data_IF_458018371024
#
_entry.id   IF_458018371024
#
_cell.length_a   1.000
_cell.length_b   1.000
_cell.length_c   1.000
_cell.angle_alpha   90.00
_cell.angle_beta   90.00
_cell.angle_gamma   90.00
#
_symmetry.space_group_name_H-M   'P 1'
#
loop_
_entity.id
_entity.type
_entity.pdbx_description
1 polymer ?
#
# COMPACT_ATOMS: atom_id res chain seq x y z
N UNK A 1 -26.84 11.79 -19.52
CA UNK A 1 -27.82 12.41 -18.65
C UNK A 1 -29.15 11.78 -18.13
N UNK A 2 -29.82 11.27 -19.11
CA UNK A 2 -31.06 10.50 -18.65
C UNK A 2 -30.45 9.68 -17.22
N UNK A 3 -29.72 8.68 -16.96
CA UNK A 3 -28.72 7.83 -16.84
C UNK A 3 -28.53 8.75 -14.91
N UNK A 4 -27.56 9.76 -15.05
CA UNK A 4 -26.97 10.07 -14.38
C UNK A 4 -28.36 10.97 -13.23
N UNK A 5 -29.18 11.47 -13.90
CA UNK A 5 -30.84 12.09 -13.24
C UNK A 5 -31.47 11.01 -12.70
N UNK A 6 -31.47 9.67 -12.94
CA UNK A 6 -32.21 8.87 -12.76
C UNK A 6 -31.58 8.10 -10.95
N UNK A 7 -30.21 8.29 -11.36
CA UNK A 7 -29.48 7.25 -9.94
C UNK A 7 -29.11 8.90 -9.09
N UNK A 8 -29.26 9.58 -9.53
CA UNK A 8 -29.36 11.05 -8.14
C UNK A 8 -30.39 11.10 -7.16
N UNK A 9 -31.85 10.93 -8.59
CA UNK A 9 -33.07 10.99 -7.75
C UNK A 9 -33.51 9.67 -6.55
N UNK A 10 -33.20 8.86 -6.98
CA UNK A 10 -32.84 7.03 -6.54
C UNK A 10 -32.15 7.87 -5.46
N UNK A 11 -31.08 7.74 -5.60
CA UNK A 11 -30.00 8.15 -4.36
C UNK A 11 -30.34 9.04 -3.34
N UNK A 12 -30.57 10.07 -3.52
CA UNK A 12 -31.56 11.68 -2.78
C UNK A 12 -32.40 10.86 -1.66
N UNK A 13 -33.42 10.08 -2.62
CA UNK A 13 -34.64 9.57 -1.76
C UNK A 13 -33.90 8.59 -0.69
N UNK A 14 -33.60 7.73 -1.06
CA UNK A 14 -33.16 7.08 -0.25
C UNK A 14 -31.94 7.99 0.90
N UNK A 15 -30.90 8.72 0.91
CA UNK A 15 -30.44 9.48 1.87
C UNK A 15 -31.12 10.05 2.74
N UNK A 16 -32.75 10.51 2.52
CA UNK A 16 -33.64 11.06 2.87
C UNK A 16 -34.06 9.60 3.89
N UNK A 17 -34.07 8.87 3.73
CA UNK A 17 -34.83 8.23 4.71
C UNK A 17 -33.56 7.12 5.15
N UNK A 18 -32.36 7.29 5.09
CA UNK A 18 -31.30 6.39 5.45
C UNK A 18 -29.75 7.71 5.35
N UNK A 19 -30.35 8.86 6.42
CA UNK A 19 -28.82 9.35 6.38
C UNK A 19 -27.54 8.73 6.88
N UNK A 20 -26.33 9.20 6.66
CA UNK A 20 -25.25 8.16 6.24
C UNK A 20 -25.16 6.93 5.57
N UNK A 21 -26.48 6.46 4.82
CA UNK A 21 -25.96 5.06 3.98
C UNK A 21 -24.71 5.08 3.16
N UNK A 22 -24.06 6.01 2.39
CA UNK A 22 -23.23 6.52 1.55
C UNK A 22 -21.67 6.09 1.91
N UNK A 23 -21.28 6.57 3.24
CA UNK A 23 -20.65 6.18 4.37
C UNK A 23 -20.62 4.79 5.03
N UNK A 24 -21.57 3.87 5.14
CA UNK A 24 -21.58 2.95 5.50
C UNK A 24 -21.35 2.58 4.79
N UNK A 25 -21.81 1.84 3.28
CA UNK A 25 -21.56 1.42 2.55
C UNK A 25 -20.29 1.05 1.90
N UNK A 26 -19.20 2.48 2.13
CA UNK A 26 -18.25 2.46 1.72
C UNK A 26 -17.04 1.77 2.95
N UNK A 27 -17.48 1.86 4.20
CA UNK A 27 -16.97 1.69 5.32
C UNK A 27 -17.05 -0.19 5.49
N UNK A 28 -18.52 -0.84 5.08
CA UNK A 28 -18.63 -2.16 4.68
C UNK A 28 -17.91 -2.68 3.87
N UNK A 29 -17.78 -2.01 2.44
CA UNK A 29 -16.90 -2.49 1.16
C UNK A 29 -15.38 -2.24 1.63
N UNK A 30 -14.71 -1.56 2.47
CA UNK A 30 -13.62 -1.59 2.55
C UNK A 30 -13.09 -2.37 3.67
N UNK A 31 -13.98 -2.58 4.96
CA UNK A 31 -13.33 -3.78 6.02
C UNK A 31 -13.37 -5.31 5.28
N UNK A 32 -14.73 -5.13 4.27
CA UNK A 32 -14.68 -6.40 3.75
C UNK A 32 -13.46 -6.88 2.96
N UNK A 33 -13.30 -5.71 2.57
CA UNK A 33 -11.67 -6.04 1.64
C UNK A 33 -10.27 -6.12 2.00
N UNK A 34 -10.35 -5.28 3.07
CA UNK A 34 -9.27 -5.59 4.20
C UNK A 34 -9.01 -6.54 4.74
N UNK A 35 -9.89 -7.27 5.03
CA UNK A 35 -10.00 -8.69 6.08
C UNK A 35 -9.71 -9.67 4.78
N UNK A 36 -10.27 -9.56 3.85
CA UNK A 36 -10.40 -10.92 2.55
C UNK A 36 -8.84 -10.89 2.26
N UNK A 37 -8.18 -9.35 2.03
CA UNK A 37 -6.64 -9.52 1.23
C UNK A 37 -5.66 -9.76 2.75
N UNK A 38 -5.94 -9.41 3.71
CA UNK A 38 -5.36 -9.75 5.08
C UNK A 38 -5.44 -11.27 5.19
N UNK A 39 -6.22 -11.67 4.80
CA UNK A 39 -6.61 -13.51 5.49
C UNK A 39 -5.44 -14.23 4.38
N UNK A 40 -6.00 -13.72 2.94
CA UNK A 40 -4.68 -14.53 1.65
C UNK A 40 -3.28 -14.22 2.09
N UNK A 41 -2.89 -13.15 3.18
CA UNK A 41 -0.99 -13.02 3.34
C UNK A 41 -1.43 -13.60 4.86
N UNK A 42 -1.89 -14.37 5.01
CA UNK A 42 -1.73 -15.52 6.79
C UNK A 42 -1.58 -16.90 6.08
N UNK A 43 -1.28 -17.77 7.77
CA UNK A 43 -1.18 -19.33 7.30
C UNK A 43 -2.76 -19.57 7.68
N UNK A 44 -4.32 -18.93 8.10
CA UNK A 44 -4.94 -19.21 7.95
C UNK A 44 -5.73 -19.96 6.41
N UNK A 45 -6.15 -21.18 6.88
CA UNK A 45 -6.63 -22.01 5.98
C UNK A 45 -7.96 -21.58 5.17
N UNK A 46 -7.83 -20.86 4.53
CA UNK A 46 -8.94 -19.63 3.89
C UNK A 46 -9.49 -20.58 2.44
N UNK A 47 -10.69 -21.02 2.10
CA UNK A 47 -11.50 -21.04 0.64
C UNK A 47 -11.39 -20.02 -0.35
N UNK A 48 -10.51 -20.00 -1.21
CA UNK A 48 -10.23 -19.35 -2.61
C UNK A 48 -11.47 -18.27 -2.98
N UNK A 49 -12.55 -19.44 -3.25
CA UNK A 49 -13.77 -19.11 -3.54
C UNK A 49 -14.67 -18.51 -2.38
N UNK A 50 -14.70 -18.48 -1.16
CA UNK A 50 -15.02 -17.73 -0.19
C UNK A 50 -14.46 -16.13 -0.29
N UNK A 51 -13.15 -16.23 -0.16
CA UNK A 51 -12.47 -14.84 -0.59
C UNK A 51 -12.92 -13.70 -2.08
N UNK A 52 -13.28 -14.57 -3.31
CA UNK A 52 -13.72 -13.93 -4.57
C UNK A 52 -14.96 -13.35 -4.09
N UNK A 53 -15.60 -14.28 -3.66
CA UNK A 53 -16.99 -13.87 -3.44
C UNK A 53 -17.55 -12.63 -2.34
N UNK A 54 -16.60 -12.77 -1.35
CA UNK A 54 -16.44 -11.74 -0.55
C UNK A 54 -16.09 -10.33 -1.22
N UNK A 55 -14.81 -10.34 -1.67
CA UNK A 55 -14.24 -9.25 -2.57
C UNK A 55 -15.07 -8.51 -3.20
N UNK A 56 -16.07 -9.64 -4.36
CA UNK A 56 -16.83 -8.77 -5.23
C UNK A 56 -17.86 -8.61 -4.46
N UNK A 57 -18.27 -8.73 -3.59
CA UNK A 57 -19.90 -8.44 -2.30
C UNK A 57 -18.86 -6.60 -2.15
N UNK A 58 -17.77 -6.48 -1.43
CA UNK A 58 -17.00 -5.11 -1.58
C UNK A 58 -17.06 -4.17 -2.41
N UNK A 59 -16.77 -4.89 -3.64
CA UNK A 59 -16.97 -4.06 -5.38
C UNK A 59 -18.57 -3.92 -5.50
N UNK A 60 -19.38 -4.39 -5.17
CA UNK A 60 -20.36 -3.98 -5.72
C UNK A 60 -21.29 -3.54 -4.24
N UNK A 61 -20.69 -3.24 -3.38
CA UNK A 61 -21.19 -2.24 -2.38
C UNK A 61 -20.56 -0.63 -2.54
N UNK A 62 -18.92 -0.70 -3.08
CA UNK A 62 -18.50 0.05 -3.41
C UNK A 62 -19.23 0.94 -4.83
N UNK A 63 -19.37 -0.16 -6.13
CA UNK A 63 -20.37 0.50 -7.07
C UNK A 63 -21.13 1.25 -6.58
N UNK A 64 -22.34 1.06 -5.63
CA UNK A 64 -23.75 0.88 -5.19
C UNK A 64 -23.43 2.62 -4.87
N UNK A 65 -23.12 2.43 -4.05
CA UNK A 65 -21.97 4.15 -3.45
C UNK A 65 -21.49 4.77 -4.08
N UNK A 66 -20.88 4.49 -5.47
CA UNK A 66 -19.87 5.52 -6.00
C UNK A 66 -21.52 5.85 -7.29
N UNK A 67 -22.58 4.87 -7.55
CA UNK A 67 -23.36 5.08 -8.21
C UNK A 67 -24.38 5.76 -7.92
N UNK A 68 -24.94 5.56 -6.76
CA UNK A 68 -26.38 6.15 -6.35
C UNK A 68 -26.04 7.43 -5.49
N UNK A 69 -24.90 7.68 -4.87
CA UNK A 69 -24.18 8.61 -4.22
C UNK A 69 -23.49 9.56 -4.02
N UNK A 70 -22.34 9.48 -5.21
CA UNK A 70 -21.18 9.90 -5.80
C UNK A 70 -22.12 11.09 -6.52
N UNK A 71 -22.29 12.31 -6.64
CA UNK A 71 -22.59 13.46 -7.94
C UNK A 71 -21.30 13.72 -8.99
N UNK A 72 -20.83 13.13 -9.68
CA UNK A 72 -20.15 13.12 -10.13
C UNK A 72 -20.72 13.52 -11.77
N UNK A 73 -19.50 13.92 -12.65
CA UNK A 73 -20.17 14.35 -14.30
C UNK A 73 -20.13 13.29 -15.26
N UNK A 74 -20.72 12.81 -15.68
CA UNK A 74 -21.02 11.56 -16.46
C UNK A 74 -19.63 11.29 -17.33
N UNK A 75 -18.75 12.54 -17.70
CA UNK A 75 -17.57 12.14 -18.44
C UNK A 75 -16.24 11.67 -17.13
N UNK A 76 -17.12 11.78 -16.00
CA UNK A 76 -16.11 11.20 -14.91
C UNK A 76 -16.42 9.94 -14.38
N UNK A 77 -17.47 9.40 -14.84
CA UNK A 77 -18.08 7.99 -14.72
C UNK A 77 -17.46 7.39 -16.17
N UNK A 78 -17.83 7.46 -17.04
CA UNK A 78 -16.91 6.93 -18.22
C UNK A 78 -15.40 6.56 -18.03
N UNK A 79 -14.58 7.67 -17.67
CA UNK A 79 -13.44 7.79 -17.41
C UNK A 79 -13.27 6.73 -16.36
N UNK A 80 -13.81 6.70 -15.13
CA UNK A 80 -13.73 5.63 -14.21
C UNK A 80 -14.05 3.70 -14.49
N UNK A 81 -15.29 3.89 -15.17
CA UNK A 81 -15.50 2.86 -15.91
C UNK A 81 -14.49 2.01 -17.22
N UNK A 82 -13.69 3.40 -18.17
CA UNK A 82 -12.80 2.58 -18.90
C UNK A 82 -11.53 2.28 -17.83
N UNK A 83 -11.37 3.21 -16.58
CA UNK A 83 -9.52 2.91 -16.16
C UNK A 83 -10.06 1.09 -15.30
N UNK A 84 -11.15 0.74 -14.96
CA UNK A 84 -11.33 -0.25 -13.93
C UNK A 84 -11.46 -1.88 -15.39
N UNK A 85 -11.90 -1.07 -16.52
CA UNK A 85 -11.64 -2.07 -17.61
C UNK A 85 -10.02 -2.46 -17.92
N UNK A 86 -9.70 -1.27 -18.17
CA UNK A 86 -8.10 -1.34 -18.19
C UNK A 86 -7.56 -1.87 -16.90
N UNK A 87 -8.09 -1.83 -16.15
CA UNK A 87 -7.45 -2.55 -14.96
C UNK A 87 -7.75 -3.65 -14.50
N UNK A 88 -8.70 -3.95 -15.10
CA UNK A 88 -9.17 -5.82 -15.14
C UNK A 88 -8.99 -6.66 -16.28
N UNK A 89 -8.57 -5.88 -17.35
CA UNK A 89 -7.68 -6.55 -18.50
C UNK A 89 -6.21 -7.06 -17.84
N UNK A 90 -5.20 -6.12 -17.13
CA UNK A 90 -4.44 -6.65 -16.71
C UNK A 90 -4.46 -7.47 -15.63
N UNK A 91 -5.23 -6.88 -14.72
CA UNK A 91 -5.59 -8.32 -13.38
C UNK A 91 -5.77 -9.25 -14.14
N UNK A 92 -6.16 -9.35 -15.12
CA UNK A 92 -6.41 -10.89 -16.03
C UNK A 92 -5.70 -12.13 -16.60
N UNK A 93 -4.55 -10.80 -17.53
CA UNK A 93 -3.34 -11.62 -17.88
C UNK A 93 -2.24 -11.42 -16.86
N UNK A 94 -2.21 -10.59 -15.31
CA UNK A 94 -1.51 -11.31 -14.38
C UNK A 94 -1.98 -12.28 -13.55
N UNK A 95 -2.88 -12.80 -13.51
CA UNK A 95 -3.36 -13.07 -12.51
C UNK A 95 -3.60 -13.02 -11.50
N UNK A 96 -3.46 -11.06 -10.81
CA UNK A 96 -3.76 -10.36 -9.96
C UNK A 96 -4.47 -9.48 -10.04
N UNK A 97 -5.61 -9.40 -9.79
CA UNK A 97 -6.91 -8.47 -9.70
C UNK A 97 -6.94 -7.18 -8.45
N UNK A 98 -5.94 -7.72 -7.63
CA UNK A 98 -5.23 -6.77 -6.28
C UNK A 98 -5.80 -5.29 -6.19
N UNK A 99 -5.09 -4.91 -7.46
CA UNK A 99 -5.48 -3.33 -7.75
C UNK A 99 -6.73 -3.04 -8.35
N UNK A 100 -7.29 -3.57 -9.43
CA UNK A 100 -8.38 -3.47 -9.92
C UNK A 100 -10.14 -3.55 -8.78
N UNK A 101 -9.88 -4.37 -7.56
CA UNK A 101 -10.55 -4.68 -6.43
C UNK A 101 -10.20 -2.83 -5.87
N UNK A 102 -8.90 -2.81 -5.38
CA UNK A 102 -8.08 -1.58 -4.88
C UNK A 102 -8.67 -0.10 -5.47
N UNK A 103 -9.04 -0.22 -6.69
CA UNK A 103 -9.40 1.11 -7.68
C UNK A 103 -10.86 1.37 -7.21
N UNK A 104 -11.59 0.29 -6.96
CA UNK A 104 -13.12 0.61 -6.29
C UNK A 104 -13.20 1.31 -5.35
N UNK A 105 -12.30 0.81 -4.17
CA UNK A 105 -12.44 1.69 -3.25
C UNK A 105 -11.51 3.39 -3.11
N UNK A 106 -10.73 3.19 -4.17
CA UNK A 106 -9.87 4.52 -4.42
C UNK A 106 -11.63 5.75 -4.55
N UNK A 107 -12.19 5.09 -5.58
CA UNK A 107 -13.21 5.83 -6.39
C UNK A 107 -14.15 5.99 -5.27
N UNK A 108 -14.50 4.89 -4.48
CA UNK A 108 -15.35 5.15 -3.91
C UNK A 108 -14.87 6.02 -2.40
N UNK A 109 -13.87 6.00 -2.11
CA UNK A 109 -13.28 6.99 -0.74
C UNK A 109 -14.19 8.66 -1.11
N UNK A 110 -14.30 9.13 -2.39
CA UNK A 110 -14.64 10.23 -2.60
C UNK A 110 -15.60 10.77 -1.00
N UNK A 111 -15.24 11.98 -1.01
CA UNK A 111 -16.18 13.16 0.04
C UNK A 111 -16.10 12.18 1.17
N UNK A 112 -15.18 10.74 1.60
CA UNK A 112 -15.51 10.28 2.45
C UNK A 112 -14.13 10.63 3.50
N UNK A 113 -14.24 10.87 5.00
CA UNK A 113 -12.93 11.31 6.09
C UNK A 113 -12.23 10.75 5.77
N UNK A 114 -10.92 11.11 5.47
CA UNK A 114 -9.86 9.99 5.02
C UNK A 114 -9.23 9.64 6.63
N UNK A 115 -9.41 10.79 7.70
CA UNK A 115 -9.25 10.47 9.33
C UNK A 115 -10.06 9.10 10.01
N UNK A 116 -11.21 9.04 9.37
CA UNK A 116 -11.92 7.83 9.96
C UNK A 116 -11.85 6.40 9.21
N UNK A 117 -11.13 6.62 7.58
CA UNK A 117 -10.21 5.14 6.57
C UNK A 117 -9.25 4.92 7.86
N UNK A 118 -8.58 5.82 8.05
CA UNK A 118 -7.17 5.60 8.48
C UNK A 118 -7.30 4.80 9.94
N UNK A 119 -7.99 5.68 11.01
CA UNK A 119 -8.88 5.04 12.21
C UNK A 119 -9.04 3.51 12.17
N UNK A 120 -10.04 3.34 11.02
CA UNK A 120 -10.76 2.35 11.00
C UNK A 120 -9.50 1.21 10.28
N UNK A 121 -8.79 1.21 9.87
CA UNK A 121 -7.87 1.06 9.14
C UNK A 121 -6.49 0.08 10.49
N UNK A 122 -6.32 1.26 11.29
CA UNK A 122 -5.30 1.01 12.46
C UNK A 122 -6.36 -0.38 13.08
N UNK A 123 -7.19 0.12 13.64
CA UNK A 123 -8.13 -1.01 14.36
C UNK A 123 -8.21 -1.69 13.62
N UNK A 124 -8.98 -2.32 12.78
CA UNK A 124 -8.95 -3.63 12.16
C UNK A 124 -7.58 -4.56 11.98
N UNK A 125 -6.61 -3.67 11.32
CA UNK A 125 -5.60 -4.33 10.94
C UNK A 125 -4.47 -4.97 12.19
N UNK A 126 -4.57 -4.22 13.37
CA UNK A 126 -4.02 -4.03 14.82
C UNK A 126 -4.58 -5.41 15.40
N UNK A 127 -6.19 -5.47 15.20
CA UNK A 127 -7.04 -6.43 15.59
C UNK A 127 -6.18 -7.70 15.37
N UNK A 128 -6.42 -7.95 13.89
CA UNK A 128 -6.20 -9.29 13.37
C UNK A 128 -4.63 -9.61 13.00
N UNK A 129 -3.64 -8.74 13.16
CA UNK A 129 -2.62 -8.78 13.56
C UNK A 129 -2.19 -9.59 15.15
N UNK A 130 -2.52 -9.46 16.11
CA UNK A 130 -2.95 -9.68 17.55
C UNK A 130 -3.58 -11.31 17.12
N UNK A 131 -4.81 -11.01 16.79
CA UNK A 131 -5.77 -12.46 16.83
C UNK A 131 -5.01 -13.75 16.34
N UNK A 132 -4.34 -12.85 14.70
CA UNK A 132 -3.33 -14.15 13.88
C UNK A 132 -2.12 -14.37 14.45
N UNK A 133 -1.20 -13.69 15.48
CA UNK A 133 -0.58 -13.89 16.41
C UNK A 133 -0.80 -14.54 17.69
N UNK A 134 -1.77 -14.58 17.87
CA UNK A 134 -2.32 -15.38 19.48
C UNK A 134 -2.60 -16.82 18.99
N UNK A 135 -3.36 -16.67 17.72
CA UNK A 135 -3.41 -17.97 16.84
C UNK A 135 -2.54 -18.55 17.05
N UNK A 136 -1.23 -17.88 16.31
CA UNK A 136 -0.16 -18.60 16.15
C UNK A 136 0.72 -19.15 17.13
N UNK A 137 0.90 -18.72 18.38
CA UNK A 137 1.48 -18.71 19.65
C UNK A 137 1.06 -19.87 20.32
N UNK A 138 -0.64 -19.72 20.38
CA UNK A 138 -0.87 -21.00 20.61
C UNK A 138 -1.42 -22.47 19.96
N UNK A 139 -0.60 -22.72 18.77
CA UNK A 139 -0.65 -23.01 17.46
C UNK A 139 -1.54 -23.83 17.09
N UNK A 140 -2.76 -22.82 17.12
CA UNK A 140 -4.37 -22.66 16.13
C UNK A 140 -4.08 -22.79 14.83
N UNK A 141 -2.59 -22.13 14.22
CA UNK A 141 -2.61 -22.28 13.40
C UNK A 141 -0.95 -22.23 12.69
N UNK A 142 -0.26 -22.19 12.14
CA UNK A 142 1.07 -23.11 11.96
C UNK A 142 2.02 -21.34 12.14
N UNK A 143 3.32 -21.21 12.53
CA UNK A 143 4.01 -20.29 12.38
C UNK A 143 5.81 -20.42 11.60
N UNK A 144 5.74 -19.75 10.56
CA UNK A 144 6.90 -20.02 9.98
C UNK A 144 8.41 -19.36 10.87
N UNK A 145 9.08 -20.23 10.99
CA UNK A 145 10.60 -20.09 11.65
C UNK A 145 11.69 -20.32 10.23
N UNK A 146 12.08 -19.70 9.96
CA UNK A 146 13.05 -19.16 8.57
C UNK A 146 14.50 -19.07 9.03
N UNK A 147 15.02 -19.74 9.30
CA UNK A 147 16.40 -19.76 9.51
C UNK A 147 17.63 -18.61 8.01
N UNK A 148 18.28 -18.12 8.63
CA UNK A 148 19.55 -17.31 7.46
C UNK A 148 20.91 -18.26 7.12
N UNK A 149 21.31 -18.60 6.43
CA UNK A 149 22.30 -19.65 5.80
C UNK A 149 23.94 -19.11 6.97
N UNK A 150 23.94 -17.97 7.71
CA UNK A 150 24.62 -17.53 8.24
C UNK A 150 24.48 -16.91 9.30
N UNK A 151 23.27 -16.90 10.05
CA UNK A 151 23.03 -16.53 11.43
C UNK A 151 21.76 -18.03 12.18
N UNK A 152 22.35 -17.87 13.56
CA UNK A 152 21.78 -18.73 14.52
C UNK A 152 20.48 -17.72 14.91
N UNK A 153 20.15 -16.51 13.92
CA UNK A 153 19.01 -16.44 14.75
C UNK A 153 17.62 -16.75 13.45
N UNK A 154 16.69 -17.42 14.49
CA UNK A 154 15.64 -17.96 13.71
C UNK A 154 14.28 -16.59 13.39
N UNK A 155 13.76 -16.76 12.26
CA UNK A 155 12.46 -15.68 11.88
C UNK A 155 11.45 -15.92 11.91
N UNK A 156 10.68 -15.42 13.01
CA UNK A 156 9.41 -15.43 13.42
C UNK A 156 8.52 -14.89 12.09
N UNK A 157 7.34 -15.72 11.52
CA UNK A 157 6.09 -15.14 10.83
C UNK A 157 5.18 -14.75 11.64
N UNK A 158 4.47 -15.22 12.57
CA UNK A 158 3.70 -15.18 13.79
C UNK A 158 2.34 -15.12 12.61
N UNK A 159 2.56 -16.12 11.84
CA UNK A 159 0.96 -16.85 11.23
C UNK A 159 0.94 -15.60 9.91
N UNK A 160 1.50 -14.79 9.88
CA UNK A 160 1.67 -14.27 8.40
C UNK A 160 2.61 -15.11 7.34
N UNK A 161 2.12 -14.68 6.41
CA UNK A 161 3.04 -16.36 5.11
C UNK A 161 4.33 -15.74 5.28
N UNK A 162 5.01 -14.46 5.92
CA UNK A 162 6.72 -14.86 5.56
C UNK A 162 6.85 -13.74 6.88
N UNK A 163 8.23 -13.84 7.38
CA UNK A 163 8.30 -12.73 8.48
C UNK A 163 8.51 -10.94 8.05
N UNK A 164 8.67 -10.36 6.57
CA UNK A 164 9.22 -9.71 6.11
C UNK A 164 7.67 -9.19 5.75
N UNK A 165 6.69 -9.89 5.62
CA UNK A 165 5.06 -9.39 5.05
C UNK A 165 4.77 -8.97 6.86
N UNK A 166 5.00 -9.67 7.86
CA UNK A 166 4.78 -9.49 9.37
C UNK A 166 5.16 -7.84 9.59
N UNK A 167 6.70 -7.52 9.26
CA UNK A 167 7.04 -6.39 9.45
C UNK A 167 6.86 -5.31 8.99
N UNK A 168 5.97 -5.68 7.30
CA UNK A 168 6.16 -5.03 6.90
C UNK A 168 4.43 -3.79 7.24
N UNK A 169 3.49 -5.47 7.42
CA UNK A 169 1.85 -4.66 7.80
C UNK A 169 2.15 -3.95 9.10
N UNK A 170 3.40 -4.06 10.18
CA UNK A 170 3.78 -3.20 11.32
C UNK A 170 4.29 -1.99 10.92
N UNK A 171 4.91 -2.21 9.94
CA UNK A 171 5.56 -0.44 9.62
C UNK A 171 4.17 0.05 8.47
N UNK A 172 3.35 -0.64 8.17
CA UNK A 172 2.13 0.28 7.55
C UNK A 172 1.41 0.82 8.51
N UNK A 173 1.09 0.07 9.69
CA UNK A 173 0.24 0.31 10.63
C UNK A 173 0.37 1.47 11.19
N UNK A 174 1.93 1.32 11.41
CA UNK A 174 2.86 2.68 12.27
C UNK A 174 2.38 3.81 11.46
N UNK A 175 3.10 3.50 10.48
CA UNK A 175 2.73 4.89 9.41
C UNK A 175 1.80 5.49 9.67
N UNK A 176 0.42 4.73 9.24
CA UNK A 176 -1.05 5.00 9.29
C UNK A 176 -1.43 6.12 10.44
N UNK A 177 -1.11 5.51 11.66
CA UNK A 177 -0.91 5.91 12.96
C UNK A 177 -0.53 7.46 13.01
N UNK A 178 0.88 7.35 12.48
CA UNK A 178 1.97 8.75 12.49
C UNK A 178 1.24 9.71 11.93
N UNK A 179 0.92 9.26 10.41
CA UNK A 179 0.24 10.22 9.47
C UNK A 179 -1.32 10.79 10.02
N UNK A 180 -1.82 9.93 10.40
CA UNK A 180 -3.42 10.38 11.24
C UNK A 180 -2.67 11.47 12.28
N UNK A 181 -1.48 11.40 13.25
CA UNK A 181 -1.19 12.45 14.08
C UNK A 181 -0.33 13.53 13.82
N UNK A 182 -0.45 13.65 12.22
CA UNK A 182 0.20 14.38 11.35
C UNK A 182 1.81 14.25 11.92
N UNK A 183 2.24 13.21 12.19
CA UNK A 183 3.60 13.05 12.70
C UNK A 183 4.14 13.61 14.03
N UNK A 184 2.60 14.47 14.66
CA UNK A 184 3.25 15.05 16.50
C UNK A 184 2.69 13.89 17.25
N UNK A 185 4.08 13.36 17.68
CA UNK A 185 3.41 12.32 18.98
C UNK A 185 3.79 12.92 20.21
N UNK A 186 3.55 12.42 21.22
CA UNK A 186 3.56 12.40 22.69
C UNK A 186 4.64 11.77 22.82
N UNK A 187 5.20 12.04 24.54
CA UNK A 187 7.05 11.02 24.34
C UNK A 187 6.14 9.78 24.93
N UNK A 188 5.12 9.57 25.50
CA UNK A 188 4.61 7.75 24.93
C UNK A 188 4.33 7.11 23.87
N UNK A 189 3.81 7.86 23.25
CA UNK A 189 3.84 7.77 21.81
C UNK A 189 4.90 7.38 21.11
N UNK A 190 5.90 8.23 21.31
CA UNK A 190 7.30 7.93 20.77
C UNK A 190 7.98 6.81 21.58
N UNK A 191 8.33 6.39 22.85
CA UNK A 191 8.39 5.26 23.25
C UNK A 191 7.11 3.84 22.92
N UNK A 192 6.25 3.94 22.62
CA UNK A 192 5.44 2.73 21.73
C UNK A 192 5.95 2.85 20.69
N UNK A 193 6.29 3.60 19.95
CA UNK A 193 7.07 3.76 18.36
C UNK A 193 8.34 3.23 18.63
N UNK A 194 9.53 3.03 19.05
CA UNK A 194 10.70 2.84 19.35
C UNK A 194 10.65 1.08 19.55
N UNK A 195 9.52 0.64 21.20
CA UNK A 195 9.74 -0.52 21.68
C UNK A 195 8.80 -1.06 20.21
N UNK A 196 8.16 -0.91 19.38
CA UNK A 196 7.06 -1.89 18.65
C UNK A 196 8.38 -2.10 17.36
N UNK A 197 8.92 -0.97 17.23
CA UNK A 197 10.50 -0.96 15.56
C UNK A 197 11.28 -2.17 16.70
N UNK A 198 11.79 -2.13 18.04
CA UNK A 198 13.09 -3.33 17.85
C UNK A 198 11.94 -4.71 18.44
N UNK A 199 11.05 -4.38 18.94
CA UNK A 199 10.19 -5.73 19.12
C UNK A 199 9.81 -6.21 17.89
N UNK A 200 9.75 -5.85 17.08
CA UNK A 200 9.33 -6.15 15.29
C UNK A 200 10.47 -6.65 14.66
N UNK A 201 11.57 -6.07 14.82
CA UNK A 201 12.97 -6.80 14.59
C UNK A 201 13.46 -7.86 15.28
N UNK A 202 13.14 -7.84 16.63
CA UNK A 202 14.08 -9.14 17.31
C UNK A 202 13.00 -10.37 16.62
N UNK A 203 12.15 -10.10 16.84
CA UNK A 203 11.00 -11.01 16.05
C UNK A 203 11.17 -11.82 14.51
N UNK A 204 11.72 -10.52 13.63
CA UNK A 204 11.47 -10.82 12.29
C UNK A 204 12.69 -10.72 11.36
N UNK A 205 13.69 -10.16 12.00
CA UNK A 205 15.36 -9.96 11.48
C UNK A 205 15.13 -9.41 10.28
N UNK A 206 14.26 -8.16 10.33
CA UNK A 206 13.55 -7.52 8.85
C UNK A 206 14.52 -6.20 9.04
N UNK A 207 15.48 -6.41 8.52
CA UNK A 207 16.50 -5.35 8.39
C UNK A 207 15.82 -3.95 7.77
N UNK A 208 14.97 -4.40 6.70
CA UNK A 208 14.26 -3.05 5.83
C UNK A 208 13.02 -2.53 6.56
N UNK A 209 12.35 -3.03 6.92
CA UNK A 209 11.30 -2.67 8.19
C UNK A 209 11.69 -1.74 9.02
N UNK A 210 13.26 -1.85 9.77
CA UNK A 210 13.66 -1.59 11.03
C UNK A 210 14.20 -0.47 10.24
N UNK A 211 14.83 -0.58 9.10
CA UNK A 211 15.61 1.24 8.44
C UNK A 211 14.51 2.04 8.39
N UNK A 212 13.26 1.35 7.59
CA UNK A 212 11.80 2.15 6.91
C UNK A 212 11.18 2.73 9.09
N UNK A 213 11.18 2.13 10.12
CA UNK A 213 10.75 2.33 11.08
C UNK A 213 11.38 3.64 11.88
N UNK A 214 13.13 3.33 11.69
CA UNK A 214 13.72 4.52 11.95
C UNK A 214 13.83 5.60 11.38
N UNK A 215 13.80 5.75 9.87
CA UNK A 215 13.22 6.83 9.45
C UNK A 215 11.86 7.60 9.56
N UNK A 216 10.80 6.25 9.54
CA UNK A 216 9.56 7.01 9.98
C UNK A 216 9.91 7.84 11.80
N UNK A 217 10.17 7.37 12.35
CA UNK A 217 10.91 8.19 14.39
C UNK A 217 11.65 9.45 13.68
N UNK A 218 12.71 9.39 12.85
CA UNK A 218 13.43 10.28 12.25
C UNK A 218 12.70 11.69 11.96
N UNK A 219 11.75 11.33 11.07
CA UNK A 219 10.69 12.26 10.52
C UNK A 219 9.97 12.84 11.24
N UNK A 220 9.59 11.89 12.39
CA UNK A 220 8.62 12.56 13.40
C UNK A 220 9.38 13.50 14.36
N UNK A 221 10.61 13.65 14.65
CA UNK A 221 11.16 14.64 15.07
C UNK A 221 11.80 15.85 14.32
N UNK A 222 11.92 15.86 12.95
CA UNK A 222 12.29 16.61 11.86
C UNK A 222 11.38 16.93 11.18
N UNK A 223 9.55 16.94 11.96
CA UNK A 223 8.70 17.17 11.27
C UNK A 223 8.40 18.83 11.18
N UNK A 224 8.91 19.65 12.15
CA UNK A 224 8.52 20.80 11.78
C UNK A 224 9.07 21.73 10.48
N UNK A 225 10.83 21.27 10.77
CA UNK A 225 11.96 21.22 9.55
C UNK A 225 11.10 21.29 8.22
N UNK A 226 10.87 19.88 8.30
CA UNK A 226 10.49 18.97 7.29
C UNK A 226 9.53 19.86 6.21
N UNK A 227 8.57 20.56 7.15
CA UNK A 227 7.21 21.71 6.97
C UNK A 227 7.65 22.59 5.97
N UNK A 228 8.55 23.14 6.99
CA UNK A 228 9.29 24.42 6.35
C UNK A 228 9.90 24.31 4.65
N UNK A 229 10.89 22.85 4.68
CA UNK A 229 10.97 22.75 3.04
C UNK A 229 10.19 22.61 1.91
N UNK A 230 8.70 21.63 2.45
CA UNK A 230 7.75 21.98 1.75
C UNK A 230 6.77 22.96 1.50
N UNK A 231 6.69 23.96 2.45
CA UNK A 231 6.29 25.53 1.91
C UNK A 231 6.92 26.48 1.42
N UNK A 232 8.68 26.01 1.26
CA UNK A 232 9.75 26.84 0.68
C UNK A 232 9.89 26.63 -0.77
N UNK A 233 9.98 24.69 -0.96
CA UNK A 233 10.00 24.57 -2.21
C UNK A 233 9.28 24.46 -3.36
N UNK A 234 9.16 24.62 -4.19
CA UNK A 234 8.34 24.74 -5.41
C UNK A 234 7.46 22.66 -5.80
N UNK A 235 6.27 22.94 -5.96
CA UNK A 235 5.58 22.00 -5.86
C UNK A 235 6.23 20.71 -7.03
N UNK A 236 6.71 21.22 -8.25
CA UNK A 236 7.20 20.38 -9.03
C UNK A 236 8.96 19.55 -8.53
N UNK A 237 9.58 20.25 -7.61
CA UNK A 237 10.48 20.03 -7.36
C UNK A 237 10.23 18.82 -6.41
N UNK A 238 9.63 18.46 -5.52
CA UNK A 238 9.01 17.49 -5.18
C UNK A 238 8.69 16.27 -5.57
N UNK A 239 7.31 16.65 -6.50
CA UNK A 239 6.91 15.52 -7.25
C UNK A 239 7.74 15.28 -8.73
N UNK A 240 9.09 15.74 -8.79
CA UNK A 240 10.11 15.75 -9.81
C UNK A 240 11.27 14.58 -9.18
N UNK A 241 11.38 15.11 -8.10
CA UNK A 241 12.39 14.04 -7.15
C UNK A 241 11.68 12.90 -6.79
N UNK A 242 9.98 12.82 -6.59
CA UNK A 242 9.43 11.09 -6.50
C UNK A 242 9.01 10.83 -7.98
N UNK A 243 9.03 11.41 -8.69
CA UNK A 243 9.14 10.44 -10.53
C UNK A 243 10.81 10.04 -10.27
N UNK A 244 11.52 10.88 -10.36
CA UNK A 244 13.37 10.62 -10.66
C UNK A 244 13.27 8.97 -9.47
N UNK A 245 13.02 8.99 -8.44
CA UNK A 245 12.88 7.98 -7.29
C UNK A 245 12.35 7.01 -7.92
N UNK A 246 11.29 6.79 -8.88
CA UNK A 246 10.52 5.54 -9.41
C UNK A 246 11.13 5.57 -10.47
N UNK A 247 11.73 6.11 -11.49
CA UNK A 247 13.02 5.93 -12.60
C UNK A 247 13.88 5.52 -12.23
N UNK A 248 14.77 5.92 -10.80
CA UNK A 248 16.15 5.32 -10.31
C UNK A 248 15.62 3.91 -9.87
N UNK A 249 14.66 3.20 -9.68
CA UNK A 249 14.27 1.93 -9.19
C UNK A 249 13.94 0.78 -10.40
N UNK A 250 13.52 1.85 -11.56
CA UNK A 250 14.15 0.52 -12.72
C UNK A 250 15.36 0.45 -13.42
N UNK A 251 15.72 1.72 -13.35
CA UNK A 251 17.23 1.95 -14.12
C UNK A 251 17.88 1.18 -13.83
N UNK A 252 18.27 1.05 -12.24
CA UNK A 252 19.47 0.65 -11.81
C UNK A 252 19.32 -1.22 -11.53
N UNK A 253 18.03 -1.73 -11.83
CA UNK A 253 18.26 -2.95 -12.09
C UNK A 253 18.26 -3.42 -13.57
N UNK A 254 17.57 -2.77 -14.01
CA UNK A 254 17.81 -2.83 -15.40
C UNK A 254 19.43 -2.61 -16.00
N UNK A 255 19.96 -2.26 -15.62
CA UNK A 255 21.29 -1.50 -16.31
C UNK A 255 22.62 -2.47 -15.13
N UNK A 256 21.51 -3.80 -14.08
CA UNK A 256 22.72 -4.23 -13.43
C UNK A 256 23.48 -5.25 -13.77
N UNK A 257 24.94 -5.13 -13.06
CA UNK A 257 25.73 -5.86 -13.90
C UNK A 257 26.78 -6.87 -12.59
N UNK A 258 26.97 -7.60 -12.25
CA UNK A 258 27.82 -8.12 -11.42
C UNK A 258 29.62 -7.98 -11.49
N UNK A 259 29.67 -7.03 -12.89
CA UNK A 259 31.25 -6.38 -13.15
C UNK A 259 31.33 -5.39 -12.06
N UNK A 260 30.12 -4.82 -12.30
CA UNK A 260 30.25 -3.11 -11.60
C UNK A 260 30.24 -3.43 -10.52
N UNK A 261 31.20 -2.91 -9.78
CA UNK A 261 31.61 -2.62 -8.17
C UNK A 261 30.71 -2.33 -7.48
N UNK A 262 30.53 -0.65 -7.88
CA UNK A 262 29.12 -0.40 -7.40
C UNK A 262 28.09 -0.93 -7.53
N UNK A 263 27.70 -1.17 -8.34
CA UNK A 263 26.19 -1.94 -8.64
C UNK A 263 26.32 -3.39 -7.89
N UNK A 264 27.51 -4.01 -7.81
CA UNK A 264 27.00 -5.29 -6.65
C UNK A 264 27.28 -5.27 -5.26
N UNK A 265 28.06 -4.01 -5.08
CA UNK A 265 28.07 -3.61 -3.03
C UNK A 265 26.75 -2.97 -2.63
N UNK A 266 25.74 -2.25 -4.28
CA UNK A 266 24.17 -1.75 -3.57
C UNK A 266 23.34 -2.79 -3.54
N UNK A 267 23.57 -3.81 -4.57
CA UNK A 267 22.55 -5.14 -4.58
C UNK A 267 23.20 -5.77 -2.95
N UNK A 268 24.50 -5.84 -2.71
CA UNK A 268 24.77 -6.56 -1.69
C UNK A 268 24.02 -5.92 -0.12
N UNK A 269 23.61 -4.68 -0.23
CA UNK A 269 22.92 -3.45 0.91
C UNK A 269 21.60 -4.27 0.83
N UNK A 270 20.87 -4.13 -0.34
CA UNK A 270 19.82 -4.54 -1.29
C UNK A 270 19.19 -5.89 -1.07
N UNK A 271 20.24 -6.47 -0.68
CA UNK A 271 19.71 -8.20 -0.60
C UNK A 271 19.73 -8.95 -1.52
N UNK A 272 20.47 -8.70 -2.90
CA UNK A 272 19.74 -8.99 -4.15
C UNK A 272 18.61 -8.94 -4.85
N UNK A 273 17.93 -7.66 -4.25
CA UNK A 273 16.73 -6.76 -5.34
C UNK A 273 17.35 -7.04 -6.42
N UNK A 274 18.40 -6.03 -6.83
CA UNK A 274 19.04 -5.61 -8.19
C UNK A 274 19.42 -6.45 -9.39
N UNK A 275 19.70 -7.41 -8.40
CA UNK A 275 20.10 -8.97 -9.11
C UNK A 275 18.76 -9.47 -9.84
N UNK A 276 17.79 -10.07 -8.36
CA UNK A 276 17.01 -10.39 -8.89
C UNK A 276 15.46 -9.35 -10.09
N UNK A 277 15.55 -8.58 -9.83
CA UNK A 277 15.19 -7.28 -10.89
C UNK A 277 15.88 -7.67 -12.35
N UNK A 278 17.23 -7.19 -12.39
CA UNK A 278 17.72 -7.74 -13.75
C UNK A 278 17.21 -9.08 -14.44
N UNK A 279 17.45 -10.43 -13.59
CA UNK A 279 16.90 -11.26 -13.88
C UNK A 279 15.49 -11.16 -14.21
N UNK A 280 14.78 -10.79 -14.03
CA UNK A 280 13.68 -10.40 -14.26
C UNK A 280 13.35 -9.02 -15.50
N UNK A 281 14.14 -8.34 -16.03
CA UNK A 281 13.99 -7.80 -16.76
C UNK A 281 14.63 -8.63 -17.57
N UNK A 282 15.59 -9.18 -18.20
CA UNK A 282 16.13 -10.48 -19.13
C UNK A 282 14.93 -11.39 -19.42
N UNK A 283 14.53 -11.92 -18.63
CA UNK A 283 13.49 -12.79 -18.95
C UNK A 283 12.11 -12.34 -18.98
N UNK A 284 11.84 -10.82 -19.20
CA UNK A 284 10.26 -10.97 -19.19
C UNK A 284 10.60 -9.39 -19.84
N UNK A 285 9.74 -9.01 -20.65
CA UNK A 285 9.43 -7.69 -21.69
C UNK A 285 8.37 -6.69 -20.56
N UNK A 286 7.97 -5.91 -20.98
CA UNK A 286 7.23 -5.52 -20.30
C UNK A 286 6.05 -5.17 -21.42
N UNK A 287 4.79 -5.44 -20.85
CA UNK A 287 3.44 -5.62 -21.82
C UNK A 287 2.59 -4.55 -21.81
N UNK A 288 1.71 -4.33 -22.41
CA UNK A 288 0.54 -3.28 -22.37
C UNK A 288 0.12 -3.40 -21.10
N UNK A 289 -0.52 -4.78 -21.25
CA UNK A 289 -1.60 -5.36 -20.00
C UNK A 289 -1.19 -6.29 -19.32
N UNK A 290 0.24 -6.09 -18.81
CA UNK A 290 0.55 -7.39 -18.33
C UNK A 290 0.81 -8.68 -18.58
N UNK A 291 1.40 -9.34 -17.93
CA UNK A 291 1.76 -10.81 -18.08
C UNK A 291 1.96 -12.01 -16.25
N UNK A 292 1.57 -13.48 -16.54
CA UNK A 292 1.83 -14.05 -15.58
C UNK A 292 3.24 -14.02 -15.48
N UNK A 293 3.92 -13.87 -14.36
CA UNK A 293 5.56 -13.77 -13.96
C UNK A 293 5.72 -14.85 -12.98
N UNK A 294 6.37 -16.43 -13.41
CA UNK A 294 6.07 -17.09 -12.38
C UNK A 294 7.51 -16.58 -11.07
N UNK A 295 7.17 -16.89 -9.91
CA UNK A 295 8.01 -16.79 -9.06
C UNK A 295 8.02 -17.81 -8.25
N UNK A 296 9.33 -17.90 -7.81
CA UNK A 296 9.24 -19.06 -7.10
C UNK A 296 10.24 -18.42 -5.44
N UNK A 297 9.17 -18.28 -4.28
CA UNK A 297 9.87 -17.26 -3.35
C UNK A 297 9.84 -18.39 -2.19
N UNK A 298 10.21 -17.92 -0.67
CA UNK A 298 9.68 -18.80 0.31
C UNK A 298 9.08 -18.55 1.21
N UNK A 299 7.55 -17.72 0.53
CA UNK A 299 6.64 -17.52 1.10
C UNK A 299 5.77 -18.68 1.30
N UNK A 300 4.85 -18.71 2.41
CA UNK A 300 3.58 -20.06 2.99
C UNK A 300 4.25 -21.31 3.39
N UNK A 301 3.45 -22.08 3.51
CA UNK A 301 3.78 -23.60 3.80
C UNK A 301 4.54 -24.03 2.76
N UNK A 302 5.84 -24.38 2.41
CA UNK A 302 6.38 -25.16 1.60
C UNK A 302 6.69 -26.68 1.82
N UNK A 303 6.34 -27.38 1.13
CA UNK A 303 6.40 -28.96 0.90
C UNK A 303 7.68 -29.30 0.15
N UNK A 304 8.89 -28.51 -0.28
CA UNK A 304 9.49 -28.60 -1.59
C UNK A 304 10.41 -27.81 -0.95
N UNK A 305 12.08 -27.78 -1.24
CA UNK A 305 13.31 -26.93 -1.15
C UNK A 305 12.76 -26.17 -2.23
N UNK A 306 13.00 -24.62 -2.10
CA UNK A 306 13.30 -23.72 -3.22
C UNK A 306 14.44 -23.57 -3.77
N UNK A 307 14.53 -24.21 -4.53
CA UNK A 307 15.46 -24.85 -5.69
C UNK A 307 15.78 -23.17 -6.72
N UNK A 308 16.37 -22.42 -6.97
CA UNK A 308 16.44 -21.15 -7.87
C UNK A 308 15.16 -20.46 -7.45
N UNK A 309 15.67 -19.47 -6.32
CA UNK A 309 14.68 -18.70 -5.68
C UNK A 309 14.75 -17.24 -6.78
N UNK A 310 13.61 -16.93 -7.14
CA UNK A 310 12.98 -15.95 -8.19
C UNK A 310 12.00 -15.45 -7.75
N UNK A 311 12.40 -14.02 -6.89
CA UNK A 311 11.11 -13.26 -6.46
C UNK A 311 11.60 -11.43 -6.58
N UNK A 312 10.04 -10.88 -7.21
CA UNK A 312 10.46 -9.13 -7.46
C UNK A 312 9.79 -8.76 -6.24
N UNK A 313 10.62 -8.52 -5.56
CA UNK A 313 10.77 -7.49 -4.38
C UNK A 313 10.15 -6.26 -4.77
N UNK A 314 10.47 -5.58 -5.37
CA UNK A 314 10.24 -4.26 -5.40
C UNK A 314 8.79 -3.93 -6.70
N UNK A 315 8.21 -3.21 -5.79
CA UNK A 315 6.28 -3.28 -6.22
C UNK A 315 6.46 -1.88 -7.47
N UNK A 316 8.13 -1.61 -7.78
CA UNK A 316 8.37 -0.46 -8.95
C UNK A 316 8.06 -1.51 -10.18
N UNK A 317 9.38 -2.45 -9.90
CA UNK A 317 9.51 -3.44 -10.91
C UNK A 317 8.17 -4.90 -11.20
N UNK A 318 7.87 -4.81 -10.00
CA UNK A 318 6.46 -5.36 -9.95
C UNK A 318 5.39 -5.27 -11.11
N UNK A 319 4.61 -4.18 -10.54
CA UNK A 319 4.21 -3.83 -11.59
C UNK A 319 4.53 -3.47 -12.82
N UNK A 320 5.14 -3.30 -13.23
CA UNK A 320 5.70 -2.35 -14.64
C UNK A 320 5.56 -3.93 -15.23
N UNK A 321 6.16 -5.14 -14.92
CA UNK A 321 6.54 -6.47 -15.49
C UNK A 321 5.48 -7.28 -15.38
N UNK A 322 4.55 -7.33 -14.31
CA UNK A 322 3.55 -8.30 -14.22
C UNK A 322 2.01 -7.76 -14.61
N UNK A 323 2.19 -6.79 -13.79
CA UNK A 323 0.78 -5.59 -14.23
C UNK A 323 0.97 -4.92 -15.45
N UNK A 324 2.13 -4.81 -16.10
CA UNK A 324 1.82 -4.05 -17.46
C UNK A 324 1.92 -2.60 -17.37
N UNK A 325 2.13 -2.06 -18.55
CA UNK A 325 2.64 -0.55 -18.47
C UNK A 325 1.48 0.42 -18.81
N UNK A 326 0.08 -0.08 -18.48
CA UNK A 326 -0.81 0.81 -18.59
C UNK A 326 -1.04 0.75 -16.74
N UNK A 327 -1.01 -0.46 -15.56
CA UNK A 327 -0.98 0.04 -14.78
C UNK A 327 -0.15 0.71 -13.71
N UNK A 328 0.95 0.27 -14.70
CA UNK A 328 2.18 1.40 -14.21
C UNK A 328 2.18 2.76 -14.33
N UNK A 329 1.86 3.31 -15.60
CA UNK A 329 0.97 4.48 -15.90
C UNK A 329 0.51 5.20 -14.84
N UNK A 330 -1.18 4.72 -14.70
CA UNK A 330 -1.93 4.71 -13.65
C UNK A 330 -1.11 5.02 -12.47
N UNK A 331 -0.79 3.99 -12.10
CA UNK A 331 -0.04 3.87 -10.58
C UNK A 331 0.97 5.55 -10.06
N UNK A 332 1.54 5.33 -11.51
CA UNK A 332 2.60 6.75 -11.56
C UNK A 332 1.89 8.09 -11.50
N UNK A 333 0.75 8.22 -12.50
CA UNK A 333 -0.11 9.27 -11.80
C UNK A 333 -0.69 9.55 -10.56
N UNK A 334 -0.92 8.31 -10.16
CA UNK A 334 -2.24 8.38 -8.50
C UNK A 334 -0.91 8.75 -7.88
N UNK A 335 0.68 8.78 -7.76
CA UNK A 335 1.24 8.76 -6.72
C UNK A 335 1.73 10.38 -6.72
N UNK A 336 1.80 10.88 -8.12
CA UNK A 336 2.63 12.27 -8.38
C UNK A 336 1.25 13.07 -8.28
N UNK A 337 -0.23 12.74 -9.11
CA UNK A 337 -1.11 13.39 -8.67
C UNK A 337 -1.26 13.85 -6.88
N UNK A 338 -1.04 12.64 -6.40
CA UNK A 338 -1.67 13.47 -5.29
C UNK A 338 -0.75 14.14 -4.27
N UNK A 339 0.58 13.71 -4.56
CA UNK A 339 2.09 14.80 -4.17
C UNK A 339 1.50 15.83 -4.11
N UNK A 340 1.04 16.26 -5.49
CA UNK A 340 1.19 17.33 -5.80
C UNK A 340 -0.06 18.00 -5.68
N UNK A 341 -1.39 17.47 -5.28
CA UNK A 341 -2.34 17.99 -4.76
C UNK A 341 -2.41 18.22 -3.18
N UNK A 342 -1.79 17.63 -2.67
CA UNK A 342 -1.59 17.59 -1.15
C UNK A 342 -0.53 18.77 -0.80
N UNK A 343 0.91 18.51 -1.48
CA UNK A 343 1.44 19.74 -1.43
C UNK A 343 0.86 21.04 -1.40
N UNK A 344 -0.36 21.27 -2.68
CA UNK A 344 -1.00 22.59 -3.13
C UNK A 344 -1.87 22.90 -2.14
N UNK A 345 -2.60 22.32 -1.16
CA UNK A 345 -3.61 21.90 -0.06
C UNK A 345 -2.78 21.84 0.91
N UNK A 346 -1.31 22.21 1.20
CA UNK A 346 -0.99 22.07 2.29
C UNK A 346 -1.46 20.97 3.27
N UNK A 347 -0.89 19.96 2.86
CA UNK A 347 -1.38 18.70 3.74
C UNK A 347 -0.22 17.69 3.71
N UNK A 348 0.59 18.36 4.22
CA UNK A 348 2.08 17.62 4.51
C UNK A 348 2.71 16.35 5.50
N UNK A 349 1.57 16.44 6.56
CA UNK A 349 1.55 14.69 6.12
C UNK A 349 1.33 13.88 5.48
N UNK A 350 0.71 13.94 4.94
CA UNK A 350 0.23 13.42 3.99
C UNK A 350 0.70 12.86 2.66
N UNK A 351 1.64 13.95 2.34
CA UNK A 351 2.87 14.04 1.14
C UNK A 351 3.83 13.09 1.80
N UNK A 352 4.13 13.52 2.86
CA UNK A 352 5.28 12.68 3.98
C UNK A 352 5.18 11.02 3.93
N UNK A 353 3.58 10.74 3.79
CA UNK A 353 3.15 9.64 4.29
C UNK A 353 3.37 9.13 2.77
N UNK A 354 3.14 9.39 1.93
CA UNK A 354 3.05 8.88 0.41
C UNK A 354 4.33 9.13 -0.01
N UNK A 355 5.45 9.66 0.24
CA UNK A 355 6.68 9.57 0.35
C UNK A 355 7.44 8.20 0.77
N UNK A 356 6.95 7.88 1.85
CA UNK A 356 7.33 6.62 2.96
C UNK A 356 6.56 5.74 1.87
N UNK A 357 5.51 5.64 1.51
CA UNK A 357 5.14 4.48 1.19
C UNK A 357 5.60 4.24 -0.38
N UNK A 358 5.80 5.35 -1.27
CA UNK A 358 6.80 4.46 -2.45
C UNK A 358 8.38 4.39 -1.68
N UNK A 359 9.26 4.98 -0.59
CA UNK A 359 10.10 4.24 -0.32
C UNK A 359 9.89 2.88 0.01
N UNK A 360 8.92 2.43 0.37
CA UNK A 360 8.71 1.17 1.18
C UNK A 360 8.53 0.53 -0.06
N UNK A 361 7.86 0.76 -1.16
CA UNK A 361 7.41 0.15 -2.30
C UNK A 361 8.90 -0.28 -3.73
N UNK A 362 9.68 0.43 -3.15
CA UNK A 362 11.20 0.19 -3.59
C UNK A 362 12.13 -1.05 -3.35
N UNK A 363 10.90 -1.39 -2.31
CA UNK A 363 12.59 -2.30 -1.89
C UNK A 363 11.13 -3.64 -1.01
N UNK A 364 9.82 -3.54 -0.91
CA UNK A 364 8.98 -4.30 -0.79
C UNK A 364 7.62 -4.60 -2.10
N UNK A 365 6.98 -5.97 -1.52
CA UNK A 365 6.25 -6.22 -2.61
C UNK A 365 4.68 -5.41 -2.80
N UNK A 366 4.47 -4.65 -1.60
CA UNK A 366 3.10 -4.15 -0.88
C UNK A 366 2.64 -2.83 -1.26
N UNK A 367 3.16 -2.28 -2.14
CA UNK A 367 2.71 -1.06 -2.55
C UNK A 367 1.00 -0.89 -2.99
N UNK A 368 0.44 -2.22 -3.57
CA UNK A 368 -0.38 -2.07 -4.14
C UNK A 368 -1.48 -2.92 -3.53
N UNK A 369 -1.15 -3.43 -2.35
CA UNK A 369 -2.09 -4.23 -1.70
C UNK A 369 -3.20 -3.54 -0.08
N UNK A 370 -3.63 -3.13 -0.58
CA UNK A 370 -4.50 -2.03 0.33
C UNK A 370 -4.52 -2.98 1.96
N UNK A 371 -4.05 -4.42 2.15
CA UNK A 371 -4.25 -4.42 3.80
C UNK A 371 -2.83 -4.26 4.43
N UNK A 372 -2.31 -3.25 3.47
CA UNK A 372 -0.71 -2.78 3.71
C UNK A 372 -0.76 -1.65 3.91
N UNK A 373 -1.34 -0.94 2.49
CA UNK A 373 -0.66 0.60 1.99
C UNK A 373 -2.52 1.05 1.75
N UNK A 374 -3.15 2.02 2.42
CA UNK A 374 -4.20 2.38 2.19
C UNK A 374 -4.20 4.02 1.43
N UNK A 375 -2.56 4.48 1.91
CA UNK A 375 -2.30 5.98 1.04
C UNK A 375 -2.76 6.30 0.02
N UNK A 376 -3.41 5.60 -1.00
CA UNK A 376 -4.17 5.37 -2.51
C UNK A 376 -5.19 5.85 -2.52
N UNK A 377 -5.83 5.78 -1.30
CA UNK A 377 -7.76 6.15 -1.00
C UNK A 377 -7.61 8.04 -0.44
N UNK A 378 -6.48 8.52 -0.55
CA UNK A 378 -6.35 9.91 -0.45
C UNK A 378 -6.62 10.86 -2.03
N UNK A 379 -6.87 9.99 -3.19
CA UNK A 379 -7.06 10.38 -4.14
C UNK A 379 -8.17 11.57 -4.02
N UNK A 380 -9.62 10.56 -4.03
CA UNK A 380 -10.71 10.93 -3.48
C UNK A 380 -11.62 11.13 -2.37
N UNK A 381 -10.34 10.87 -1.63
CA UNK A 381 -11.21 11.72 -0.15
C UNK A 381 -10.90 12.82 0.38
N UNK A 382 -11.72 13.32 1.30
CA UNK A 382 -12.00 14.18 2.33
C UNK A 382 -10.75 14.54 3.09
N UNK A 383 -10.21 14.98 2.97
CA UNK A 383 -8.27 15.42 3.77
C UNK A 383 -8.79 16.75 4.66
N UNK A 384 -9.32 17.83 4.62
CA UNK A 384 -9.92 18.76 5.50
C UNK A 384 -9.18 18.56 6.31
N UNK A 385 -9.19 17.71 7.60
CA UNK A 385 -8.52 17.50 8.56
C UNK A 385 -6.90 17.71 9.02
N UNK A 386 -6.20 17.02 7.30
CA UNK A 386 -4.96 17.45 6.91
C UNK A 386 -4.42 18.40 6.79
N UNK A 387 -5.13 19.59 6.41
CA UNK A 387 -4.57 21.02 6.26
C UNK A 387 -3.77 21.30 7.22
N UNK A 388 -2.60 22.20 7.37
CA UNK A 388 -2.02 22.79 7.83
C UNK A 388 -2.46 24.00 8.36
N UNK A 389 -2.88 24.83 9.43
CA UNK A 389 -3.43 26.19 9.30
C UNK A 389 -2.18 27.23 8.99
N UNK A 390 -1.69 28.28 9.03
CA UNK A 390 -0.49 28.42 8.43
C UNK A 390 -0.59 29.05 10.27
N UNK A 391 0.98 28.81 10.12
CA UNK A 391 1.34 28.83 12.01
C UNK A 391 2.22 30.37 11.44
N UNK A 392 1.07 30.83 11.70
CA UNK A 392 1.89 32.35 12.88
C UNK A 392 1.87 32.04 13.78
N UNK A 393 3.31 31.71 14.08
CA UNK A 393 4.10 31.67 15.31
C UNK A 393 5.45 32.56 14.87
N UNK A 394 4.84 34.12 15.11
CA UNK A 394 6.15 34.69 15.79
C UNK A 394 6.99 33.91 16.37
N UNK A 395 8.68 33.63 15.56
CA UNK A 395 9.58 33.53 16.08
C UNK A 395 10.05 34.79 16.99
#
# INVERSE_FOLDING_TARGET
MFFSYLTDSIGSRIEKKLPNIAPLLFYSAFVIFILMQYMYGTLFKVNGHYVFIMMTVSTILAGIKILLFDKVSDVYKLLMLTTLALLFAAGKNSYDYGLYYYAFLIFAARDIKFEKIARLFIIVMTTMVLITTICAVLHVIPTLAVGRSNSNVLRLSLGSVYPTDLASRIFHIVLTYVVLKKFNLNIPEYISLIAVTITTYLVTDTKLSLILMIILIAFCILYPYIVKVFENVKTYVISGLAFLFIGINLILPYLYSASNPILKKLDSLLTGRLYLGNVAFKDYNATLYGQFVYQNGWGGLQNKVVENYFFIDSSIVRVLLMQGIIVYVFLLWLILRNINKALKNKQYAIVLGLLLVLLSGAIDPHLIEISFNIMFLVSFANLDYFRENRIEKGL
#
